data_IF_765164472068
#
_entry.id   IF_765164472068
#
_cell.length_a   1.000
_cell.length_b   1.000
_cell.length_c   1.000
_cell.angle_alpha   90.00
_cell.angle_beta   90.00
_cell.angle_gamma   90.00
#
_symmetry.space_group_name_H-M   'P 1'
#
loop_
_entity.id
_entity.type
_entity.pdbx_description
1 polymer ?
#
# COMPACT_ATOMS: atom_id res chain seq x y z
N UNK A 1 -7.25 -6.16 -8.62
CA UNK A 1 -8.36 -7.39 -7.86
C UNK A 1 -9.69 -5.94 -7.84
N UNK A 2 -10.07 -5.37 -6.81
CA UNK A 2 -11.04 -4.87 -6.64
C UNK A 2 -11.68 -3.40 -8.14
N UNK A 3 -10.97 -3.40 -9.38
CA UNK A 3 -11.50 -3.32 -10.05
C UNK A 3 -12.07 -4.57 -11.20
N UNK A 4 -11.95 -5.64 -10.94
CA UNK A 4 -12.93 -6.67 -11.11
C UNK A 4 -13.76 -6.98 -10.76
N UNK A 5 -13.95 -6.89 -8.89
CA UNK A 5 -14.58 -7.65 -8.47
C UNK A 5 -15.82 -6.50 -7.77
N UNK A 6 -15.54 -5.24 -7.47
CA UNK A 6 -16.16 -4.49 -6.86
C UNK A 6 -17.21 -3.54 -8.50
N UNK A 7 -18.46 -2.96 -8.24
CA UNK A 7 -18.94 -2.23 -8.64
C UNK A 7 -19.28 -0.56 -8.55
N UNK A 8 -18.61 -0.45 -6.96
CA UNK A 8 -18.52 0.62 -5.95
C UNK A 8 -17.71 1.68 -7.10
N UNK A 9 -18.48 2.88 -7.36
CA UNK A 9 -17.67 3.55 -8.08
C UNK A 9 -16.35 4.02 -6.77
N UNK A 10 -16.27 4.20 -5.45
CA UNK A 10 -15.86 5.02 -4.54
C UNK A 10 -14.30 3.93 -5.03
N UNK A 11 -14.31 2.96 -4.66
CA UNK A 11 -13.81 1.92 -4.35
C UNK A 11 -13.10 1.34 -6.01
N UNK A 12 -13.57 1.75 -7.12
CA UNK A 12 -12.64 1.68 -8.36
C UNK A 12 -11.44 2.67 -8.34
N UNK A 13 -12.29 3.98 -7.74
CA UNK A 13 -11.81 5.63 -6.96
C UNK A 13 -10.27 5.52 -6.89
N UNK A 14 -10.10 4.36 -5.33
CA UNK A 14 -9.58 4.41 -4.86
C UNK A 14 -8.29 3.99 -5.42
N UNK A 15 -8.97 2.20 -6.06
CA UNK A 15 -8.07 1.30 -6.63
C UNK A 15 -7.31 2.13 -7.46
N UNK A 16 -7.64 2.83 -8.51
CA UNK A 16 -7.13 3.52 -9.53
C UNK A 16 -6.01 4.56 -9.17
N UNK A 17 -6.42 5.45 -7.56
CA UNK A 17 -5.31 6.06 -7.39
C UNK A 17 -4.78 5.26 -6.87
N UNK A 18 -4.44 4.15 -6.28
CA UNK A 18 -3.27 3.20 -5.59
C UNK A 18 -2.65 3.19 -6.62
N UNK A 19 -3.13 2.49 -7.74
CA UNK A 19 -2.38 1.81 -8.29
C UNK A 19 -1.10 2.86 -9.51
N UNK A 20 -1.62 3.81 -9.52
CA UNK A 20 -1.19 5.26 -10.52
C UNK A 20 0.17 5.59 -9.12
N UNK A 21 -0.62 6.01 -7.78
CA UNK A 21 0.46 6.41 -6.85
C UNK A 21 1.87 5.35 -6.94
N UNK A 22 1.01 3.81 -6.53
CA UNK A 22 2.15 2.98 -6.45
C UNK A 22 3.33 2.93 -7.52
N UNK A 23 2.58 2.63 -8.56
CA UNK A 23 3.17 2.69 -9.44
C UNK A 23 4.61 3.72 -10.06
N UNK A 24 4.25 5.04 -9.66
CA UNK A 24 5.22 6.21 -9.61
C UNK A 24 6.11 5.96 -8.34
N UNK A 25 5.50 5.22 -7.21
CA UNK A 25 6.76 5.20 -6.26
C UNK A 25 7.84 4.22 -6.55
N UNK A 26 7.23 2.85 -6.96
CA UNK A 26 8.24 1.95 -7.39
C UNK A 26 9.02 2.82 -8.66
N UNK A 27 8.61 3.14 -9.98
CA UNK A 27 9.19 3.73 -10.67
C UNK A 27 10.47 4.73 -10.37
N UNK A 28 10.28 5.61 -9.18
CA UNK A 28 11.31 6.16 -8.71
C UNK A 28 12.17 5.70 -7.50
N UNK A 29 11.67 4.21 -6.67
CA UNK A 29 12.55 3.51 -6.22
C UNK A 29 13.39 2.56 -7.20
N UNK A 30 12.79 1.70 -8.20
CA UNK A 30 13.46 1.56 -8.76
C UNK A 30 14.85 2.28 -9.61
N UNK A 31 15.10 3.66 -10.02
CA UNK A 31 15.26 4.65 -10.66
C UNK A 31 16.73 4.87 -9.88
N UNK A 32 16.26 4.65 -8.17
CA UNK A 32 16.89 5.32 -7.14
C UNK A 32 18.28 3.89 -7.32
N UNK A 33 17.67 2.89 -6.87
CA UNK A 33 18.10 1.80 -6.87
C UNK A 33 19.60 1.79 -7.95
N UNK A 34 19.01 1.65 -9.23
CA UNK A 34 19.90 1.59 -10.32
C UNK A 34 21.17 2.93 -10.12
N UNK A 35 20.32 3.62 -9.67
CA UNK A 35 21.32 4.81 -9.79
C UNK A 35 22.85 4.96 -8.16
N UNK A 36 22.10 3.90 -7.53
CA UNK A 36 23.01 4.15 -6.48
C UNK A 36 23.89 2.76 -6.53
N UNK A 37 23.68 1.78 -7.34
CA UNK A 37 24.35 0.49 -7.88
C UNK A 37 23.94 -0.33 -6.75
N UNK A 38 22.84 -0.63 -6.12
CA UNK A 38 22.27 -1.34 -4.83
C UNK A 38 20.98 -2.43 -5.56
N UNK A 39 20.77 -3.68 -4.81
CA UNK A 39 19.80 -4.32 -4.81
C UNK A 39 18.73 -4.37 -4.51
N UNK A 40 17.67 -5.04 -4.63
CA UNK A 40 16.81 -5.19 -3.01
C UNK A 40 17.05 -6.45 -2.76
N UNK A 41 16.88 -6.67 -1.47
CA UNK A 41 17.66 -8.04 -0.87
C UNK A 41 16.10 -8.62 -0.23
N UNK A 42 15.72 -9.55 -0.18
CA UNK A 42 15.19 -10.99 0.12
C UNK A 42 15.31 -10.63 1.72
N UNK A 43 14.69 -10.79 2.52
CA UNK A 43 14.88 -10.67 4.09
C UNK A 43 13.20 -11.12 5.13
N UNK A 44 13.33 -11.25 5.98
CA UNK A 44 12.01 -12.21 7.29
C UNK A 44 11.04 -11.27 6.41
N UNK A 45 10.93 -9.97 6.51
CA UNK A 45 10.05 -8.64 6.48
C UNK A 45 9.01 -8.82 5.42
N UNK A 46 10.11 -8.92 3.84
CA UNK A 46 10.06 -9.01 2.40
C UNK A 46 9.27 -10.28 2.80
N UNK A 47 9.23 -11.23 2.68
CA UNK A 47 8.97 -12.36 3.19
C UNK A 47 7.30 -12.60 3.44
N UNK A 48 7.79 -11.84 4.81
CA UNK A 48 6.07 -11.67 5.69
C UNK A 48 5.27 -10.66 5.22
N UNK A 49 5.65 -9.84 4.30
CA UNK A 49 4.72 -8.87 3.62
C UNK A 49 3.99 -10.07 2.43
N UNK A 50 4.77 -10.48 2.03
CA UNK A 50 4.23 -11.37 0.36
C UNK A 50 3.53 -12.22 0.87
N UNK A 51 3.70 -13.24 1.84
CA UNK A 51 2.80 -13.96 2.40
C UNK A 51 1.15 -13.29 3.28
N UNK A 52 1.29 -12.24 3.95
CA UNK A 52 0.39 -11.95 4.22
C UNK A 52 -0.60 -11.18 2.99
N UNK A 53 0.01 -10.65 1.82
CA UNK A 53 -0.26 -10.32 0.86
C UNK A 53 -1.38 -11.24 0.19
N UNK A 54 -1.07 -12.92 -0.26
CA UNK A 54 -1.30 -13.87 -0.59
C UNK A 54 -2.06 -14.30 -0.11
N UNK A 55 -2.15 -14.19 1.74
CA UNK A 55 -3.73 -14.36 2.19
C UNK A 55 -4.84 -13.74 2.13
N UNK A 56 -4.36 -12.15 2.09
CA UNK A 56 -5.48 -10.70 1.69
C UNK A 56 -6.23 -11.59 -0.06
N UNK A 57 -5.25 -11.47 -0.77
CA UNK A 57 -5.70 -12.21 -2.01
C UNK A 57 -6.87 -13.68 -1.90
N UNK A 58 -6.18 -14.55 -1.74
CA UNK A 58 -6.63 -15.77 -1.13
C UNK A 58 -8.67 -15.34 -0.58
N UNK A 59 -8.25 -14.73 0.52
CA UNK A 59 -9.37 -13.97 1.39
C UNK A 59 -10.20 -13.28 0.82
N UNK A 60 -9.63 -12.51 -0.16
CA UNK A 60 -10.80 -11.84 -1.13
C UNK A 60 -10.97 -12.48 -2.36
N UNK A 61 -10.54 -13.22 -3.01
CA UNK A 61 -11.21 -14.13 -3.94
C UNK A 61 -12.39 -14.76 -3.70
N UNK A 62 -12.73 -15.06 -2.52
CA UNK A 62 -13.90 -15.76 -1.99
C UNK A 62 -15.34 -14.93 -1.76
N UNK A 63 -14.77 -13.27 -1.55
CA UNK A 63 -15.91 -12.67 -1.53
C UNK A 63 -16.21 -12.20 -2.72
N UNK A 64 -17.85 -11.23 -2.22
CA UNK A 64 -18.21 -11.00 -3.26
C UNK A 64 -19.03 -9.76 -3.71
N UNK A 65 -19.78 -8.52 -4.18
CA UNK A 65 -20.43 -7.32 -3.94
C UNK A 65 -19.97 -6.79 -3.02
N UNK A 66 -21.45 -6.15 -1.47
CA UNK A 66 -21.29 -5.60 -0.38
C UNK A 66 -19.91 -6.22 0.51
N UNK A 67 -19.65 -7.36 0.87
CA UNK A 67 -19.21 -8.12 1.17
C UNK A 67 -17.64 -7.77 0.77
N UNK A 68 -17.22 -7.74 -0.32
CA UNK A 68 -15.96 -7.70 -0.82
C UNK A 68 -15.40 -6.58 -0.66
N UNK A 69 -16.44 -5.20 -0.96
CA UNK A 69 -16.34 -4.07 -0.93
C UNK A 69 -15.88 -3.47 0.38
N UNK A 70 -16.55 -3.97 1.69
CA UNK A 70 -15.94 -3.64 3.17
C UNK A 70 -14.87 -4.16 3.27
N UNK A 71 -15.14 -5.36 2.88
CA UNK A 71 -13.72 -6.25 3.70
C UNK A 71 -12.56 -5.55 2.57
N UNK A 72 -12.76 -5.33 1.66
CA UNK A 72 -11.56 -4.46 1.09
C UNK A 72 -11.21 -3.17 1.53
N UNK A 73 -12.48 -2.83 1.66
CA UNK A 73 -12.09 -0.96 2.45
C UNK A 73 -11.26 -0.87 4.13
N UNK A 74 -11.66 -1.91 4.64
CA UNK A 74 -11.51 -2.32 6.19
C UNK A 74 -9.65 -2.51 6.20
N UNK A 75 -9.39 -3.66 4.63
CA UNK A 75 -8.38 -4.16 4.87
C UNK A 75 -7.22 -3.01 4.31
N UNK A 76 -7.70 -1.93 3.06
CA UNK A 76 -6.57 -1.21 2.57
C UNK A 76 -6.62 -0.09 4.06
N UNK A 77 -7.54 0.54 4.90
CA UNK A 77 -7.30 1.37 5.95
C UNK A 77 -6.49 0.57 7.23
N UNK A 78 -7.09 -0.33 7.85
CA UNK A 78 -5.63 -1.07 8.42
C UNK A 78 -4.15 -1.65 7.89
N UNK A 79 -4.38 -2.28 6.61
CA UNK A 79 -2.83 -2.21 6.28
C UNK A 79 -1.89 -0.82 5.66
N UNK A 80 -2.59 -0.12 5.35
CA UNK A 80 -1.82 1.89 5.41
C UNK A 80 -1.43 2.34 6.59
N UNK A 81 -2.43 2.00 7.62
CA UNK A 81 -1.90 2.59 9.46
C UNK A 81 -0.77 1.40 9.65
N UNK A 82 -0.66 0.34 9.08
CA UNK A 82 0.59 -0.68 9.97
C UNK A 82 1.66 -0.36 9.30
N UNK A 83 1.53 -0.18 7.61
CA UNK A 83 2.87 0.17 7.12
C UNK A 83 3.50 1.98 7.22
N UNK A 84 2.48 2.88 7.31
CA UNK A 84 2.75 3.88 7.71
C UNK A 84 3.53 4.18 8.75
N UNK A 85 3.14 3.11 10.31
CA UNK A 85 3.74 2.88 11.27
C UNK A 85 5.14 2.23 11.07
N UNK A 86 5.03 1.39 10.35
CA UNK A 86 6.14 0.77 10.26
C UNK A 86 7.27 2.10 9.26
N UNK A 87 6.83 2.68 8.50
CA UNK A 87 7.54 3.17 7.37
C UNK A 87 7.82 4.73 7.83
N UNK A 88 6.94 5.30 8.95
CA UNK A 88 7.39 6.39 10.16
C UNK A 88 8.44 6.25 11.15
N UNK A 89 7.78 5.08 11.55
CA UNK A 89 8.85 5.04 12.81
C UNK A 89 9.66 3.96 13.01
N UNK A 90 9.62 3.25 12.22
CA UNK A 90 10.81 2.17 12.05
C UNK A 90 12.04 2.75 11.08
N UNK A 91 11.70 2.55 9.67
CA UNK A 91 12.96 2.82 8.42
C UNK A 91 13.11 4.22 8.23
N UNK A 92 12.45 5.47 8.45
CA UNK A 92 12.60 6.62 7.84
C UNK A 92 14.21 7.16 9.42
N UNK A 93 13.68 6.37 10.48
CA UNK A 93 14.91 7.28 11.29
C UNK A 93 15.83 6.20 11.46
N UNK A 94 15.75 5.20 10.60
CA UNK A 94 17.05 3.67 10.87
C UNK A 94 17.75 4.32 9.43
N UNK A 95 17.37 4.88 7.99
CA UNK A 95 17.99 5.39 6.73
C UNK A 95 18.70 6.58 6.77
N UNK A 96 20.34 5.41 6.61
CA UNK A 96 21.39 6.42 6.46
C UNK A 96 21.60 7.28 5.13
N UNK A 97 21.50 6.39 4.07
CA UNK A 97 21.64 7.08 3.02
C UNK A 97 19.92 8.75 2.88
N UNK A 98 20.53 9.69 2.66
CA UNK A 98 19.86 10.76 2.54
C UNK A 98 18.58 10.84 1.28
N UNK A 99 19.25 10.00 -0.05
CA UNK A 99 18.43 10.45 -1.02
C UNK A 99 17.12 9.23 -0.69
N UNK A 100 17.26 7.87 -0.31
CA UNK A 100 16.68 6.57 0.16
C UNK A 100 15.48 7.40 1.14
N UNK A 101 16.25 8.09 1.93
CA UNK A 101 15.66 8.82 3.78
C UNK A 101 14.51 9.77 2.78
N UNK A 102 14.91 10.59 1.59
CA UNK A 102 14.03 11.19 1.05
C UNK A 102 13.00 10.75 0.38
N UNK A 103 12.77 10.05 -0.34
CA UNK A 103 12.33 8.97 -1.28
C UNK A 103 10.57 8.07 -0.10
N UNK A 104 11.93 7.74 0.81
CA UNK A 104 10.56 6.95 2.04
C UNK A 104 10.00 8.47 2.99
N UNK A 105 10.34 9.58 3.06
CA UNK A 105 9.63 10.56 3.43
C UNK A 105 8.40 10.97 2.41
N UNK A 106 8.86 11.08 1.18
CA UNK A 106 7.35 11.41 -0.17
C UNK A 106 6.59 10.29 -0.11
N UNK A 107 6.72 8.70 -0.13
CA UNK A 107 6.39 8.10 0.09
C UNK A 107 5.41 8.03 1.09
N UNK A 108 5.18 8.19 2.30
CA UNK A 108 4.91 8.61 3.01
C UNK A 108 3.82 9.16 3.24
N UNK A 109 3.99 10.37 2.92
CA UNK A 109 2.86 11.49 2.62
C UNK A 109 1.62 10.60 1.98
N UNK A 110 2.22 10.19 0.94
CA UNK A 110 1.34 9.27 0.11
C UNK A 110 0.71 8.36 0.43
N UNK A 111 1.20 7.26 1.77
CA UNK A 111 0.51 6.51 2.12
C UNK A 111 -0.78 6.85 3.10
N UNK A 112 -0.40 8.10 3.89
CA UNK A 112 -0.85 8.74 4.35
C UNK A 112 -2.29 9.15 3.57
N UNK A 113 -2.21 9.94 2.99
CA UNK A 113 -3.93 10.50 1.92
C UNK A 113 -4.19 9.14 1.45
N UNK A 114 -3.20 7.98 1.11
CA UNK A 114 -4.21 6.36 0.76
C UNK A 114 -4.84 5.74 2.21
N UNK A 115 -4.60 6.43 3.15
CA UNK A 115 -5.20 5.88 4.48
C UNK A 115 -6.31 6.68 4.81
N UNK A 116 -5.89 8.07 4.80
CA UNK A 116 -7.85 8.93 5.11
C UNK A 116 -8.70 8.80 4.15
N UNK A 117 -8.46 8.44 2.59
CA UNK A 117 -9.31 7.91 1.57
C UNK A 117 -9.70 6.63 2.20
N UNK A 118 -9.23 5.58 2.80
CA UNK A 118 -9.61 4.36 2.96
C UNK A 118 -10.80 4.52 3.98
N UNK A 119 -10.05 5.49 5.41
CA UNK A 119 -11.03 5.62 6.34
C UNK A 119 -12.45 6.65 5.84
N UNK A 120 -12.44 7.22 5.06
CA UNK A 120 -13.58 7.64 3.94
C UNK A 120 -14.29 6.25 3.10
N UNK A 121 -13.72 5.08 2.83
CA UNK A 121 -14.63 3.79 2.33
C UNK A 121 -15.31 3.48 3.37
N UNK A 122 -14.51 3.30 4.63
CA UNK A 122 -15.15 2.13 5.75
C UNK A 122 -16.62 3.14 6.07
N UNK A 123 -16.11 4.27 6.32
CA UNK A 123 -17.23 5.00 6.75
C UNK A 123 -18.37 4.91 6.19
N UNK A 124 -18.24 5.13 4.73
CA UNK A 124 -19.24 5.08 3.74
C UNK A 124 -19.94 3.77 3.37
N UNK A 125 -19.09 2.38 3.68
CA UNK A 125 -19.71 1.00 3.76
C UNK A 125 -20.43 0.71 4.72
N UNK A 126 -20.58 1.58 5.87
CA UNK A 126 -20.92 1.07 6.75
C UNK A 126 -22.52 1.61 7.46
#
# INVERSE_FOLDING_TARGET
MALAKSKNPEIHKFAKTMIRDHEAVNEQALALLEKLGVQAQDNFLSQKLNQDGDAIIERFSTLSGAEFDRAYAENELAYHKAVNALVGDVFIPNIENAEVKALFEEGLKIFKAHEAHAEMMVEALN
#
